data_IF_977111731067
#
_entry.id   IF_977111731067
#
_cell.length_a   1.000
_cell.length_b   1.000
_cell.length_c   1.000
_cell.angle_alpha   90.00
_cell.angle_beta   90.00
_cell.angle_gamma   90.00
#
_symmetry.space_group_name_H-M   'P 1'
#
loop_
_entity.id
_entity.type
_entity.pdbx_description
1 polymer ?
#
# COMPACT_ATOMS: atom_id res chain seq x y z
N UNK A 1 7.61 6.71 -14.84
CA UNK A 1 5.87 7.04 -14.61
C UNK A 1 5.52 6.78 -13.06
N UNK A 2 4.92 7.03 -12.55
CA UNK A 2 4.50 7.06 -11.15
C UNK A 2 3.09 5.81 -11.06
N UNK A 3 2.74 4.59 -10.61
CA UNK A 3 1.79 3.91 -10.20
C UNK A 3 1.03 3.97 -9.10
N UNK A 4 -0.01 3.78 -8.68
CA UNK A 4 -0.71 4.00 -7.53
C UNK A 4 -1.39 2.18 -7.51
N UNK A 5 -0.94 1.79 -6.22
CA UNK A 5 -1.93 0.46 -6.39
C UNK A 5 -2.69 0.78 -5.26
N UNK A 6 -4.36 0.64 -5.40
CA UNK A 6 -5.32 1.03 -4.22
C UNK A 6 -5.53 -0.52 -4.05
N UNK A 7 -5.62 0.37 -2.56
CA UNK A 7 -6.23 -0.82 -1.42
C UNK A 7 -7.79 -0.60 -1.26
N UNK A 8 -7.97 -1.15 0.22
CA UNK A 8 -9.19 -0.82 0.74
C UNK A 8 -9.45 0.68 0.52
N UNK A 9 -10.95 1.14 -0.19
CA UNK A 9 -11.44 2.01 -0.45
C UNK A 9 -10.73 3.21 -1.66
N UNK A 10 -10.06 2.70 -1.78
CA UNK A 10 -9.45 3.38 -3.13
C UNK A 10 -9.32 2.56 -4.39
N UNK A 11 -10.68 2.61 -4.96
CA UNK A 11 -11.06 1.44 -6.33
C UNK A 11 -10.95 2.30 -7.67
N UNK A 12 -11.21 3.61 -7.90
CA UNK A 12 -11.79 4.20 -9.03
C UNK A 12 -10.65 5.81 -8.28
N UNK A 13 -9.87 6.30 -9.11
CA UNK A 13 -9.46 7.68 -9.25
C UNK A 13 -10.62 8.76 -9.80
N UNK A 14 -11.24 8.74 -9.06
CA UNK A 14 -12.70 9.93 -9.87
C UNK A 14 -12.08 11.37 -10.08
N UNK A 15 -11.23 12.04 -9.49
CA UNK A 15 -10.59 13.21 -9.84
C UNK A 15 -9.78 13.44 -11.15
N UNK A 16 -9.09 12.49 -11.56
CA UNK A 16 -8.31 12.13 -12.74
C UNK A 16 -9.07 11.68 -13.95
N UNK A 17 -8.70 12.56 -15.37
CA UNK A 17 -8.63 12.14 -16.50
C UNK A 17 -8.53 11.10 -16.86
N UNK A 18 -9.68 9.91 -17.00
CA UNK A 18 -9.59 8.49 -18.14
C UNK A 18 -8.57 8.33 -18.63
N UNK A 19 -7.36 7.61 -19.23
CA UNK A 19 -6.30 7.63 -20.10
C UNK A 19 -6.59 6.66 -20.87
N UNK A 20 -7.70 5.67 -20.46
CA UNK A 20 -7.93 4.27 -20.86
C UNK A 20 -6.87 3.24 -20.03
N UNK A 21 -6.46 1.70 -20.49
CA UNK A 21 -6.17 0.73 -19.78
C UNK A 21 -5.31 0.00 -20.49
N UNK A 22 -4.43 -0.72 -19.97
CA UNK A 22 -3.09 -1.38 -20.14
C UNK A 22 -3.81 -2.58 -19.76
N UNK A 23 -3.83 -3.71 -20.98
CA UNK A 23 -4.13 -5.36 -20.93
C UNK A 23 -2.80 -5.64 -20.45
N UNK A 24 -2.15 -6.56 -19.76
CA UNK A 24 -0.51 -6.97 -19.66
C UNK A 24 -0.59 -8.44 -19.00
N UNK A 25 -0.02 -9.00 -20.71
CA UNK A 25 0.47 -10.75 -20.62
C UNK A 25 1.91 -10.79 -19.50
N UNK A 26 1.58 -11.09 -18.27
CA UNK A 26 2.91 -11.72 -17.10
C UNK A 26 3.30 -12.91 -17.48
N UNK A 27 4.60 -13.43 -16.81
CA UNK A 27 4.62 -14.65 -16.77
C UNK A 27 4.04 -15.91 -15.95
N UNK A 28 3.11 -14.69 -14.78
CA UNK A 28 2.71 -14.92 -13.83
C UNK A 28 1.22 -15.08 -13.07
N UNK A 29 0.42 -15.26 -14.91
CA UNK A 29 -0.56 -15.42 -14.40
C UNK A 29 -1.40 -15.51 -16.06
N UNK A 30 -2.55 -16.65 -15.94
CA UNK A 30 -3.26 -16.66 -17.18
C UNK A 30 -3.64 -15.80 -17.85
N UNK A 31 -4.40 -15.32 -16.75
CA UNK A 31 -5.56 -13.61 -16.95
C UNK A 31 -4.27 -12.63 -17.21
N UNK A 32 -5.01 -11.30 -18.08
CA UNK A 32 -4.01 -10.79 -18.46
C UNK A 32 -4.18 -9.29 -16.83
N UNK A 33 -3.34 -8.53 -16.60
CA UNK A 33 -3.45 -7.76 -15.58
C UNK A 33 -3.91 -6.69 -16.28
N UNK A 34 -4.95 -5.96 -15.53
CA UNK A 34 -5.40 -4.48 -15.88
C UNK A 34 -5.22 -3.58 -15.24
N UNK A 35 -4.71 -2.46 -15.48
CA UNK A 35 -4.24 -0.99 -15.45
C UNK A 35 -4.60 -0.09 -15.86
N UNK A 36 -5.44 0.83 -14.87
CA UNK A 36 -6.24 1.81 -15.26
C UNK A 36 -4.68 2.81 -15.86
N UNK A 37 -5.27 3.52 -16.93
CA UNK A 37 -4.26 5.08 -17.33
C UNK A 37 -5.07 6.66 -16.90
N UNK A 38 -4.82 7.34 -15.92
CA UNK A 38 -5.12 9.03 -15.73
C UNK A 38 -4.30 9.82 -16.22
N UNK A 39 -4.95 10.95 -16.71
CA UNK A 39 -3.91 11.76 -17.24
C UNK A 39 -4.02 12.79 -15.55
N UNK A 40 -2.95 13.84 -15.25
CA UNK A 40 -3.06 15.27 -14.34
C UNK A 40 -2.22 16.11 -14.78
N UNK A 41 -2.65 16.95 -15.65
CA UNK A 41 -1.91 17.96 -16.50
C UNK A 41 -1.32 17.00 -17.63
N UNK A 42 0.30 17.23 -17.41
CA UNK A 42 0.73 16.46 -18.62
C UNK A 42 1.30 15.05 -18.56
N UNK A 43 1.27 14.89 -16.93
CA UNK A 43 1.65 13.49 -16.34
C UNK A 43 0.31 12.37 -16.65
N UNK A 44 1.01 10.74 -16.93
CA UNK A 44 0.07 9.85 -16.91
C UNK A 44 0.37 9.14 -15.50
N UNK A 45 -0.56 8.68 -15.33
CA UNK A 45 -0.54 7.54 -13.83
C UNK A 45 -1.02 6.51 -13.94
N UNK A 46 -0.65 5.93 -13.81
CA UNK A 46 -1.07 4.20 -13.65
C UNK A 46 -2.09 4.24 -12.47
N UNK A 47 -3.14 3.24 -12.43
CA UNK A 47 -3.57 2.63 -11.02
C UNK A 47 -3.91 0.95 -11.06
N UNK A 48 -3.71 0.52 -10.19
CA UNK A 48 -4.09 -0.53 -10.31
C UNK A 48 -5.08 -1.34 -8.72
N UNK A 49 -5.91 -1.52 -8.98
CA UNK A 49 -7.00 -2.29 -7.86
C UNK A 49 -6.40 -3.57 -7.06
N UNK A 50 -5.44 -3.54 -6.42
CA UNK A 50 -4.62 -4.93 -5.76
C UNK A 50 -5.85 -5.79 -5.42
N UNK A 51 -7.10 -5.49 -4.81
CA UNK A 51 -7.94 -6.59 -4.55
C UNK A 51 -9.44 -6.50 -5.36
N UNK A 52 -8.80 -5.93 -7.16
CA UNK A 52 -9.61 -6.05 -8.31
C UNK A 52 -10.27 -5.43 -8.20
N UNK A 53 -11.44 -4.68 -9.15
CA UNK A 53 -12.15 -4.33 -9.57
C UNK A 53 -13.35 -3.67 -8.25
N UNK A 54 -13.75 -5.37 -8.05
CA UNK A 54 -14.87 -5.40 -6.62
C UNK A 54 -14.53 -5.67 -5.85
N UNK A 55 -13.46 -5.29 -5.36
CA UNK A 55 -12.67 -6.03 -3.30
C UNK A 55 -12.96 -7.52 -3.48
N UNK A 56 -12.98 -8.58 -4.68
CA UNK A 56 -12.94 -10.23 -3.89
C UNK A 56 -11.92 -10.44 -3.90
N UNK A 57 -11.04 -10.08 -4.36
CA UNK A 57 -9.30 -10.83 -3.91
C UNK A 57 -8.77 -10.59 -2.88
N UNK A 58 -9.35 -11.68 -1.94
CA UNK A 58 -8.57 -11.69 -0.85
C UNK A 58 -6.72 -11.36 -0.57
N UNK A 59 -6.52 -11.08 0.41
CA UNK A 59 -4.59 -10.76 0.82
C UNK A 59 -4.29 -11.79 0.57
N UNK A 60 -4.25 -12.83 0.60
CA UNK A 60 -3.39 -14.43 0.35
C UNK A 60 -3.91 -14.80 -0.89
N UNK A 61 -4.64 -14.32 -1.55
CA UNK A 61 -4.95 -14.75 -3.21
C UNK A 61 -5.01 -13.60 -4.23
N UNK A 62 -4.21 -12.51 -3.76
CA UNK A 62 -3.86 -11.70 -4.79
C UNK A 62 -2.61 -11.90 -5.27
N UNK A 63 -2.50 -11.99 -6.71
CA UNK A 63 -0.81 -12.32 -7.34
C UNK A 63 -0.28 -10.91 -7.39
N UNK A 64 0.25 -10.68 -6.57
CA UNK A 64 1.35 -9.93 -6.16
C UNK A 64 2.52 -9.69 -7.52
N UNK A 65 3.02 -10.86 -8.12
CA UNK A 65 4.42 -10.97 -8.87
C UNK A 65 3.33 -10.41 -10.32
N UNK A 66 2.64 -10.88 -10.96
CA UNK A 66 1.86 -10.84 -11.97
C UNK A 66 1.45 -8.79 -11.99
N UNK A 67 0.80 -8.05 -10.68
CA UNK A 67 0.70 -7.20 -10.51
C UNK A 67 1.84 -6.13 -10.74
N UNK A 68 3.16 -6.46 -9.51
CA UNK A 68 4.09 -5.60 -10.21
C UNK A 68 5.08 -5.76 -11.28
N UNK A 69 4.76 -6.94 -12.03
CA UNK A 69 5.61 -7.49 -12.99
C UNK A 69 4.33 -6.35 -14.21
N UNK A 70 3.58 -6.10 -14.11
CA UNK A 70 2.58 -5.42 -15.56
C UNK A 70 3.17 -4.34 -15.10
N UNK A 71 3.03 -3.43 -13.55
CA UNK A 71 3.62 -1.96 -13.47
C UNK A 71 4.71 -1.57 -14.14
N UNK A 72 5.78 -2.63 -13.97
CA UNK A 72 6.94 -2.05 -14.72
C UNK A 72 6.81 -2.08 -16.04
N UNK A 73 6.11 -3.45 -17.04
CA UNK A 73 6.16 -3.64 -18.22
C UNK A 73 5.69 -2.16 -18.77
N UNK A 74 4.54 -1.46 -18.33
CA UNK A 74 3.88 -0.28 -18.42
C UNK A 74 4.86 0.67 -18.38
N UNK A 75 6.29 0.96 -17.96
CA UNK A 75 7.20 1.70 -17.58
C UNK A 75 6.80 2.70 -16.31
N UNK A 76 6.46 1.99 -15.07
CA UNK A 76 6.07 2.40 -14.24
C UNK A 76 7.22 2.07 -13.47
N UNK A 77 8.16 3.45 -12.86
CA UNK A 77 9.52 3.41 -11.88
C UNK A 77 9.32 3.68 -10.33
N UNK A 78 7.95 4.26 -9.97
CA UNK A 78 7.77 4.76 -8.66
C UNK A 78 5.98 4.02 -8.35
N UNK A 79 6.09 3.53 -7.33
CA UNK A 79 4.55 2.82 -6.91
C UNK A 79 4.32 3.12 -5.39
N UNK A 80 3.43 3.85 -4.99
CA UNK A 80 2.64 4.19 -3.72
C UNK A 80 1.16 3.13 -3.40
N UNK A 81 1.59 2.48 -2.96
CA UNK A 81 0.56 1.73 -2.63
C UNK A 81 -0.16 2.58 -1.16
N UNK A 82 -2.01 2.32 -1.55
CA UNK A 82 -2.68 2.80 -0.37
C UNK A 82 -2.87 1.74 0.49
N UNK A 83 -2.65 1.06 1.57
CA UNK A 83 -3.50 0.51 2.70
C UNK A 83 -4.37 0.77 4.12
N UNK A 84 -5.07 0.07 4.17
CA UNK A 84 -5.98 0.32 5.05
C UNK A 84 -5.39 -0.53 6.46
N UNK A 85 -5.37 -0.27 7.76
CA UNK A 85 -4.12 -0.76 8.42
C UNK A 85 -5.07 -0.72 9.78
N UNK A 86 -4.40 -1.22 11.16
CA UNK A 86 -4.91 -1.27 12.26
C UNK A 86 -3.63 -0.45 12.81
N UNK A 87 -4.32 0.75 13.75
CA UNK A 87 -2.69 1.14 14.57
C UNK A 87 -2.82 0.72 15.76
N UNK A 88 -1.04 0.70 15.88
CA UNK A 88 -0.79 0.27 17.65
C UNK A 88 -0.05 1.40 18.06
N UNK A 89 0.48 2.22 17.52
CA UNK A 89 1.20 3.42 18.12
C UNK A 89 0.30 4.57 18.36
N UNK A 90 0.19 4.64 19.62
CA UNK A 90 -0.57 5.89 19.97
C UNK A 90 -1.14 7.36 18.92
N UNK A 91 -0.11 7.34 18.05
CA UNK A 91 -0.62 8.36 16.93
C UNK A 91 -1.21 7.91 16.15
N UNK A 92 -0.91 6.67 15.71
CA UNK A 92 -2.22 5.84 14.65
C UNK A 92 -3.51 5.29 14.94
N UNK A 93 -3.99 6.31 15.98
CA UNK A 93 -5.19 5.88 15.98
C UNK A 93 -6.37 5.94 14.74
N UNK A 94 -7.59 5.70 14.45
CA UNK A 94 -8.45 5.47 13.44
C UNK A 94 -8.26 7.26 13.09
N UNK A 95 -8.43 7.16 11.36
CA UNK A 95 -8.32 8.42 10.80
C UNK A 95 -6.95 8.84 10.75
N UNK A 96 -5.98 8.27 11.20
CA UNK A 96 -4.80 8.75 11.00
C UNK A 96 -3.94 8.19 10.40
N UNK A 97 -2.62 8.88 9.72
CA UNK A 97 -1.91 7.88 9.22
C UNK A 97 -0.51 7.64 9.32
N UNK A 98 0.12 6.50 8.14
CA UNK A 98 1.27 6.54 8.52
C UNK A 98 2.10 6.08 7.09
N UNK A 99 3.52 6.37 6.97
CA UNK A 99 4.26 6.34 5.91
C UNK A 99 5.66 5.67 6.43
N UNK A 100 5.28 4.18 6.75
CA UNK A 100 6.35 3.05 7.48
C UNK A 100 7.88 3.37 6.58
N UNK A 101 8.75 3.09 7.23
CA UNK A 101 9.66 2.85 7.13
C UNK A 101 10.72 1.73 6.94
N UNK A 102 9.72 0.76 7.64
CA UNK A 102 10.24 -0.47 8.17
C UNK A 102 8.62 -1.43 7.72
N UNK A 103 9.46 -2.77 7.66
CA UNK A 103 8.33 -4.08 7.79
C UNK A 103 8.95 -5.44 8.46
N UNK A 104 8.04 -5.96 9.02
CA UNK A 104 8.30 -7.35 9.57
C UNK A 104 7.13 -8.08 8.77
N UNK A 105 7.72 -9.33 8.09
CA UNK A 105 7.01 -10.23 7.60
C UNK A 105 6.30 -11.42 8.10
N UNK A 106 5.19 -11.25 8.41
CA UNK A 106 4.87 -12.41 9.22
C UNK A 106 3.80 -13.82 7.83
N UNK A 107 3.76 -12.90 6.66
CA UNK A 107 3.01 -13.56 5.46
C UNK A 107 3.75 -14.73 5.34
N UNK A 108 3.24 -16.06 4.93
CA UNK A 108 3.45 -17.25 4.82
C UNK A 108 2.60 -18.00 3.07
N UNK A 109 3.04 -18.65 2.40
CA UNK A 109 2.80 -19.61 1.40
C UNK A 109 2.49 -18.97 0.33
N UNK A 110 2.61 -17.65 0.36
CA UNK A 110 2.82 -16.29 -0.78
C UNK A 110 3.90 -16.54 -1.71
N UNK A 111 3.31 -16.45 -3.08
CA UNK A 111 4.87 -16.12 -4.31
C UNK A 111 5.28 -14.98 -4.08
N UNK A 112 6.49 -14.46 -3.29
CA UNK A 112 7.16 -13.65 -2.96
C UNK A 112 8.59 -13.63 -3.65
N UNK A 113 8.93 -13.97 -4.74
CA UNK A 113 10.08 -13.90 -5.38
C UNK A 113 9.80 -13.47 -7.05
N UNK A 114 10.35 -13.77 -7.94
CA UNK A 114 10.28 -13.60 -9.49
C UNK A 114 11.40 -14.46 -9.72
N UNK A 115 12.67 -14.89 -8.92
CA UNK A 115 13.89 -15.66 -9.07
C UNK A 115 13.54 -17.10 -8.25
N UNK A 116 12.53 -17.91 -8.76
CA UNK A 116 12.50 -19.31 -8.48
C UNK A 116 12.70 -20.72 -9.38
N UNK A 117 12.68 -20.64 -10.86
CA UNK A 117 13.05 -21.29 -11.70
C UNK A 117 14.12 -21.12 -12.64
N UNK A 118 14.99 -21.97 -12.77
CA UNK A 118 15.61 -21.82 -14.06
C UNK A 118 16.73 -20.63 -13.74
N UNK A 119 17.17 -21.07 -12.67
CA UNK A 119 18.22 -19.89 -12.17
C UNK A 119 19.70 -20.61 -12.16
N UNK A 120 20.64 -19.56 -12.78
CA UNK A 120 22.26 -20.08 -12.52
C UNK A 120 22.54 -19.84 -11.83
N UNK A 121 22.08 -19.02 -10.49
CA UNK A 121 22.50 -18.97 -9.41
C UNK A 121 21.26 -17.89 -8.55
N UNK A 122 21.49 -18.06 -7.25
CA UNK A 122 20.48 -17.37 -6.29
C UNK A 122 20.51 -16.09 -6.28
N UNK A 123 19.52 -15.79 -6.46
CA UNK A 123 19.17 -13.95 -6.46
C UNK A 123 19.22 -13.39 -4.67
N UNK A 124 19.75 -12.43 -4.71
CA UNK A 124 19.63 -11.87 -3.12
C UNK A 124 19.71 -10.62 -3.40
N UNK A 125 18.37 -9.66 -2.63
CA UNK A 125 18.29 -8.53 -2.91
C UNK A 125 18.90 -7.96 -1.52
N UNK A 126 19.56 -6.60 -1.68
CA UNK A 126 19.24 -5.75 -0.19
C UNK A 126 18.12 -5.08 0.05
N UNK A 127 17.87 -5.41 1.36
CA UNK A 127 16.16 -5.56 1.75
C UNK A 127 16.32 -4.33 3.35
N UNK A 128 17.89 -3.77 3.40
CA UNK A 128 17.85 -3.19 4.81
C UNK A 128 16.91 -1.89 4.55
N UNK A 129 16.90 -1.15 3.51
CA UNK A 129 15.74 -0.23 3.57
C UNK A 129 14.14 -0.73 2.52
N UNK A 130 13.09 -1.45 2.91
CA UNK A 130 12.50 -1.93 1.77
C UNK A 130 11.10 -0.62 1.80
N UNK A 131 11.73 0.49 1.87
CA UNK A 131 10.96 1.51 1.14
C UNK A 131 11.83 2.68 0.75
N UNK A 132 11.46 3.37 -0.53
CA UNK A 132 12.43 4.28 -1.31
C UNK A 132 12.43 5.48 -0.15
N UNK A 133 13.22 6.10 0.26
CA UNK A 133 13.39 7.41 1.35
C UNK A 133 13.54 8.85 0.49
N UNK A 134 13.80 8.56 -0.45
CA UNK A 134 12.88 9.16 -1.61
C UNK A 134 11.72 9.44 -1.70
N UNK A 135 11.21 8.68 -1.90
CA UNK A 135 9.83 8.45 -2.29
C UNK A 135 8.87 8.94 -0.92
N UNK A 136 9.74 8.08 -0.27
CA UNK A 136 8.67 8.69 1.20
C UNK A 136 8.67 10.14 1.83
N UNK A 137 10.18 10.44 1.81
CA UNK A 137 9.97 11.97 1.96
C UNK A 137 9.13 12.82 1.06
N UNK A 138 8.90 12.59 -0.22
CA UNK A 138 8.17 13.33 -1.18
C UNK A 138 6.50 12.72 -0.75
N UNK A 139 6.16 12.00 -0.60
CA UNK A 139 5.24 11.89 -0.06
C UNK A 139 4.62 12.18 1.51
N UNK A 140 5.47 12.51 2.53
CA UNK A 140 5.27 13.09 3.55
C UNK A 140 5.43 14.93 3.54
N UNK A 141 6.29 15.22 2.18
CA UNK A 141 5.96 16.88 1.97
C UNK A 141 4.49 16.57 1.69
N UNK A 142 4.21 15.93 0.30
CA UNK A 142 2.73 16.07 -0.36
C UNK A 142 1.56 16.09 1.33
N UNK A 143 1.70 15.07 1.93
CA UNK A 143 0.76 14.90 3.22
C UNK A 143 0.73 16.58 4.12
N UNK A 144 1.80 16.87 4.46
CA UNK A 144 1.99 18.14 5.06
C UNK A 144 1.42 19.20 4.37
N UNK A 145 1.47 19.21 2.97
CA UNK A 145 1.12 20.31 2.28
C UNK A 145 -0.62 20.50 2.28
N UNK A 146 -1.31 19.28 2.54
CA UNK A 146 -2.83 18.89 2.01
C UNK A 146 -3.04 19.05 3.55
N UNK A 147 -2.52 18.56 4.70
CA UNK A 147 -3.00 18.74 6.17
C UNK A 147 -3.09 20.47 6.48
N UNK A 148 -2.40 21.24 6.20
CA UNK A 148 -2.01 22.24 6.73
C UNK A 148 -3.13 23.45 5.64
N UNK A 149 -3.07 23.15 3.96
CA UNK A 149 -3.89 23.66 3.48
C UNK A 149 -5.31 23.66 3.83
N UNK A 150 -5.76 22.52 4.16
CA UNK A 150 -7.22 22.02 4.84
C UNK A 150 -7.47 22.48 6.25
N UNK A 151 -6.55 23.17 7.12
CA UNK A 151 -6.67 22.81 8.28
C UNK A 151 -7.19 21.84 9.20
N UNK A 152 -6.86 20.52 8.71
CA UNK A 152 -6.93 19.68 9.35
C UNK A 152 -5.96 18.88 9.98
N UNK A 153 -6.56 18.39 11.16
CA UNK A 153 -4.91 18.40 12.10
C UNK A 153 -5.53 16.45 12.37
N UNK A 154 -4.52 16.26 10.93
CA UNK A 154 -4.53 14.60 10.86
C UNK A 154 -3.01 13.77 11.58
N UNK A 155 -2.64 12.96 12.13
CA UNK A 155 -1.47 12.81 12.62
C UNK A 155 -0.68 12.06 11.45
N UNK A 156 0.62 12.04 11.82
CA UNK A 156 1.30 11.04 10.20
C UNK A 156 2.67 10.68 11.09
N UNK A 157 2.84 9.48 11.25
CA UNK A 157 3.24 8.80 11.48
C UNK A 157 4.38 8.51 10.47
N UNK A 158 5.89 9.02 10.48
CA UNK A 158 6.79 9.36 9.22
C UNK A 158 8.19 8.01 9.18
N UNK A 159 8.00 7.54 10.61
CA UNK A 159 8.86 6.59 10.99
C UNK A 159 8.42 5.44 11.84
N UNK A 160 8.17 3.94 10.84
CA UNK A 160 7.38 3.21 11.90
C UNK A 160 7.61 1.89 11.13
N UNK A 161 7.26 0.55 12.01
CA UNK A 161 7.35 -0.61 11.49
C UNK A 161 5.91 -1.22 11.15
N UNK A 162 5.91 -1.68 10.07
CA UNK A 162 4.74 -2.18 9.23
C UNK A 162 4.85 -3.86 9.83
N UNK A 163 4.08 -4.11 10.43
CA UNK A 163 3.42 -5.73 10.44
C UNK A 163 2.67 -6.14 9.77
N UNK A 164 2.96 -6.71 8.66
CA UNK A 164 2.05 -7.75 7.43
C UNK A 164 2.23 -9.24 8.02
N UNK A 165 1.01 -9.09 8.38
CA UNK A 165 0.05 -10.27 8.47
C UNK A 165 -0.67 -11.55 7.09
N UNK A 166 -0.46 -12.38 7.32
CA UNK A 166 -1.24 -13.20 6.12
C UNK A 166 -2.83 -13.09 5.79
N UNK A 167 -3.71 -12.69 6.62
CA UNK A 167 -5.14 -12.32 6.59
C UNK A 167 -5.73 -13.82 6.49
N UNK A 168 -6.89 -13.54 5.87
CA UNK A 168 -7.79 -12.40 5.60
C UNK A 168 -8.41 -12.02 7.11
N UNK A 169 -8.35 -13.33 8.20
CA UNK A 169 -8.97 -12.87 9.25
C UNK A 169 -8.57 -11.50 10.05
N UNK A 170 -8.96 -10.78 10.48
CA UNK A 170 -7.95 -9.83 11.54
C UNK A 170 -7.47 -10.04 13.14
N UNK A 171 -6.51 -9.91 13.70
CA UNK A 171 -5.77 -10.49 14.54
C UNK A 171 -6.46 -10.43 15.99
N UNK A 172 -5.62 -11.48 16.60
CA UNK A 172 -6.07 -11.54 18.50
C UNK A 172 -5.21 -10.58 19.16
N UNK A 173 -6.13 -10.12 20.26
CA UNK A 173 -5.26 -9.25 21.33
C UNK A 173 -3.53 -9.68 21.56
N UNK A 174 -3.94 -11.34 21.22
CA UNK A 174 -2.10 -11.76 21.70
C UNK A 174 -1.77 -11.50 20.94
N UNK A 175 -1.36 -11.84 19.59
CA UNK A 175 -1.07 -11.37 17.95
C UNK A 175 -1.17 -10.15 18.12
N UNK A 176 -1.52 -9.39 18.52
CA UNK A 176 -0.94 -7.72 18.41
C UNK A 176 -0.08 -7.11 19.88
N UNK A 177 -0.37 -8.14 21.20
CA UNK A 177 1.03 -7.95 22.03
C UNK A 177 1.69 -8.62 21.69
N UNK A 178 2.10 -9.48 20.30
CA UNK A 178 3.55 -10.09 20.48
C UNK A 178 3.85 -8.80 19.26
N UNK A 179 2.83 -8.42 18.43
CA UNK A 179 3.56 -7.69 17.21
C UNK A 179 4.25 -6.43 17.54
N UNK A 180 3.50 -5.98 18.81
CA UNK A 180 3.88 -4.27 19.58
C UNK A 180 5.48 -4.95 20.43
N UNK A 181 5.73 -6.26 21.25
CA UNK A 181 6.90 -6.87 21.72
C UNK A 181 8.19 -6.87 20.12
N UNK A 182 7.74 -7.09 19.06
CA UNK A 182 8.50 -7.27 18.02
C UNK A 182 8.84 -5.76 17.35
N UNK A 183 8.21 -4.75 17.70
CA UNK A 183 8.14 -3.43 17.38
C UNK A 183 7.66 -2.58 16.28
N UNK A 184 6.48 -3.30 15.97
CA UNK A 184 5.60 -2.91 15.18
C UNK A 184 4.88 -1.34 15.58
N UNK A 185 4.31 -1.10 14.70
CA UNK A 185 3.52 0.58 14.90
C UNK A 185 2.06 0.28 13.95
N UNK A 186 2.19 -0.41 13.14
CA UNK A 186 0.63 -0.95 12.22
C UNK A 186 0.89 -2.12 12.02
N UNK A 187 -0.30 -2.30 11.31
CA UNK A 187 -0.55 -3.74 11.03
C UNK A 187 -1.63 -3.51 9.85
N UNK A 188 -1.33 -4.60 9.06
CA UNK A 188 -1.79 -4.82 7.85
C UNK A 188 -1.46 -6.15 7.12
N UNK A 189 -2.18 -6.33 5.61
CA UNK A 189 -2.04 -7.55 5.07
C UNK A 189 -1.51 -7.61 4.00
N UNK A 190 -0.95 -6.67 3.32
CA UNK A 190 -0.58 -6.33 2.01
C UNK A 190 0.89 -6.08 1.57
N UNK A 191 1.80 -5.08 2.72
CA UNK A 191 2.97 -4.48 2.46
C UNK A 191 3.89 -5.69 1.85
N UNK A 192 3.67 -7.08 1.94
CA UNK A 192 4.50 -8.24 1.69
C UNK A 192 3.80 -8.92 1.03
N UNK A 193 4.07 -9.47 -0.36
CA UNK A 193 5.51 -9.90 -0.48
C UNK A 193 5.78 -8.08 -1.93
N UNK A 194 4.73 -7.50 -1.77
CA UNK A 194 4.60 -6.24 -2.54
C UNK A 194 6.10 -5.42 -2.50
N UNK A 195 6.37 -4.97 -1.30
CA UNK A 195 7.48 -4.30 -1.06
C UNK A 195 8.99 -5.14 -1.90
N UNK A 196 8.91 -6.34 -1.54
CA UNK A 196 10.16 -6.98 -1.88
C UNK A 196 10.48 -7.59 -3.83
N UNK A 197 8.99 -7.67 -3.86
CA UNK A 197 8.61 -7.67 -5.40
C UNK A 197 9.12 -6.48 -6.11
N UNK A 198 8.76 -5.09 -5.53
CA UNK A 198 8.80 -3.60 -6.33
C UNK A 198 10.45 -3.53 -5.92
N UNK A 199 11.26 -3.97 -5.10
CA UNK A 199 12.57 -4.05 -4.85
C UNK A 199 13.26 -5.39 -6.01
N UNK A 200 12.92 -6.40 -5.87
CA UNK A 200 13.96 -7.45 -7.28
C UNK A 200 13.31 -6.50 -8.69
N UNK A 201 12.72 -5.31 -8.99
CA UNK A 201 12.30 -5.14 -10.33
C UNK A 201 13.25 -3.42 -9.97
N UNK A 202 13.20 -3.36 -8.88
CA UNK A 202 14.23 -1.42 -9.13
C UNK A 202 13.40 -0.78 -9.09
N UNK A 203 11.98 -1.12 -8.14
CA UNK A 203 10.84 0.06 -8.26
C UNK A 203 10.68 0.79 -7.20
N UNK A 204 11.06 2.28 -6.73
CA UNK A 204 10.92 3.03 -5.74
C UNK A 204 9.37 2.42 -5.52
N UNK A 205 9.65 1.89 -4.23
CA UNK A 205 8.01 1.98 -3.35
C UNK A 205 7.88 2.49 -1.99
N UNK A 206 6.69 3.41 -1.83
CA UNK A 206 6.26 3.93 -0.58
C UNK A 206 5.03 3.29 -0.52
N UNK A 207 4.31 3.62 0.90
CA UNK A 207 3.38 3.43 1.32
C UNK A 207 2.85 4.63 2.21
N UNK A 208 0.93 5.10 1.76
CA UNK A 208 0.57 5.75 2.43
C UNK A 208 -0.39 4.49 3.04
N UNK A 209 -0.36 4.57 4.65
CA UNK A 209 -1.37 3.37 5.01
C UNK A 209 -2.00 4.24 5.87
N UNK A 210 -3.33 4.18 5.86
CA UNK A 210 -4.94 4.64 6.50
C UNK A 210 -4.89 3.62 7.63
N UNK A 211 -4.83 4.47 8.82
CA UNK A 211 -5.77 3.65 9.89
C UNK A 211 -7.09 3.51 10.23
N UNK A 212 -7.50 2.42 10.00
CA UNK A 212 -9.07 2.61 10.12
C UNK A 212 -9.55 1.91 11.42
N UNK A 213 -9.01 1.48 12.00
CA UNK A 213 -9.12 0.67 13.76
C UNK A 213 -7.75 0.78 14.39
N UNK A 214 -8.51 0.89 15.87
CA UNK A 214 -7.14 0.73 16.41
C UNK A 214 -7.10 -1.12 16.24
N UNK A 215 -5.96 -1.61 16.41
CA UNK A 215 -5.63 -2.55 15.96
C UNK A 215 -6.28 -3.57 17.21
N UNK A 216 -6.92 -5.10 17.16
CA UNK A 216 -7.17 -5.61 18.31
C UNK A 216 -6.57 -5.77 19.55
N UNK A 217 -7.90 -5.37 20.41
CA UNK A 217 -7.38 -5.19 22.02
C UNK A 217 -6.61 -3.95 22.72
N UNK A 218 -6.58 -3.10 21.29
CA UNK A 218 -5.88 -1.55 22.01
C UNK A 218 -7.11 -0.55 21.64
N UNK A 219 -8.22 -0.84 21.00
CA UNK A 219 -9.62 -0.13 21.01
C UNK A 219 -10.36 -0.46 22.22
N UNK A 220 -11.64 0.24 22.51
CA UNK A 220 -12.13 0.17 23.53
C UNK A 220 -13.63 -0.94 23.32
N UNK A 221 -13.56 -1.52 21.67
CA UNK A 221 -15.07 -2.26 21.43
C UNK A 221 -14.28 -3.51 20.07
N UNK A 222 -15.22 -3.97 20.12
CA UNK A 222 -15.25 -5.03 19.19
C UNK A 222 -14.85 -4.06 17.23
N UNK A 223 -13.95 -4.78 16.72
CA UNK A 223 -13.65 -4.32 15.71
C UNK A 223 -14.86 -4.26 14.40
N UNK A 224 -15.87 -3.30 14.02
CA UNK A 224 -16.70 -3.30 12.96
C UNK A 224 -16.04 -3.14 12.00
N UNK A 225 -16.53 -3.73 10.78
CA UNK A 225 -16.62 -3.68 9.17
C UNK A 225 -17.20 -2.16 9.15
N UNK A 226 -18.27 -1.73 9.20
CA UNK A 226 -18.87 -0.59 8.67
C UNK A 226 -18.68 0.38 9.55
N UNK A 227 -17.49 0.28 10.46
CA UNK A 227 -16.53 1.31 11.40
C UNK A 227 -15.27 1.48 10.34
N UNK A 228 -14.21 0.60 9.66
CA UNK A 228 -13.97 0.55 8.86
C UNK A 228 -14.37 1.17 7.75
N UNK A 229 -14.94 0.50 6.82
CA UNK A 229 -16.07 1.46 5.86
C UNK A 229 -16.27 3.23 5.75
N UNK A 230 -16.46 3.54 7.23
CA UNK A 230 -16.52 4.76 7.53
C UNK A 230 -15.65 5.53 7.36
N UNK A 231 -14.38 5.19 8.46
CA UNK A 231 -13.27 5.59 8.04
C UNK A 231 -12.57 5.85 6.77
N UNK A 232 -12.85 4.72 6.06
CA UNK A 232 -12.91 4.77 4.61
C UNK A 232 -12.75 5.45 3.64
N UNK A 233 -14.08 5.59 4.39
CA UNK A 233 -14.73 6.66 3.21
C UNK A 233 -14.77 8.28 3.53
N UNK A 234 -14.14 8.50 4.86
CA UNK A 234 -14.16 9.60 4.94
C UNK A 234 -12.85 10.19 4.68
N UNK A 235 -11.66 9.19 5.04
CA UNK A 235 -10.06 9.77 4.64
C UNK A 235 -10.26 9.84 3.16
N UNK A 236 -11.24 8.79 2.01
CA UNK A 236 -10.79 9.04 1.09
C UNK A 236 -10.53 10.46 -0.11
N UNK A 237 -11.36 11.63 0.41
CA UNK A 237 -11.02 12.81 -0.65
C UNK A 237 -9.57 13.11 0.05
N UNK A 238 -9.18 13.04 1.28
CA UNK A 238 -7.93 13.29 1.75
C UNK A 238 -6.60 13.06 0.84
N UNK A 239 -7.08 11.20 1.05
CA UNK A 239 -6.03 10.37 0.37
C UNK A 239 -5.43 10.87 -1.48
N UNK A 240 -6.79 11.42 -2.13
CA UNK A 240 -6.54 11.76 -3.35
C UNK A 240 -5.87 13.10 -3.43
N UNK A 241 -6.32 14.13 -2.54
CA UNK A 241 -5.40 15.10 -2.18
C UNK A 241 -3.98 15.39 -2.47
N UNK A 242 -3.52 14.13 -1.29
CA UNK A 242 -2.43 13.92 -1.09
C UNK A 242 -1.58 13.48 -2.82
N UNK A 243 -2.55 12.39 -3.13
CA UNK A 243 -1.26 11.62 -4.08
C UNK A 243 -1.67 12.86 -5.46
N UNK A 244 -2.26 14.29 -5.58
CA UNK A 244 -2.46 15.05 -6.29
C UNK A 244 -1.20 15.60 -6.19
N UNK A 245 -1.47 16.31 -4.83
CA UNK A 245 -0.29 16.98 -4.23
C UNK A 245 1.25 16.47 -4.73
N UNK A 246 1.05 15.31 -4.74
CA UNK A 246 2.93 14.28 -4.84
C UNK A 246 2.60 14.66 -6.47
N UNK A 247 1.69 13.96 -6.95
CA UNK A 247 1.67 13.94 -8.96
C UNK A 247 2.45 15.67 -8.99
N UNK A 248 1.87 16.54 -8.56
CA UNK A 248 2.96 17.52 -9.27
C UNK A 248 4.06 18.13 -9.01
N UNK A 249 4.68 17.63 -7.33
CA UNK A 249 6.07 17.38 -8.01
C UNK A 249 6.92 16.22 -8.18
N UNK A 250 6.65 15.72 -8.88
CA UNK A 250 7.67 14.45 -9.44
C UNK A 250 7.39 14.58 -10.78
#
# INVERSE_FOLDING_TARGET
MLAIIGGTGLYQIDRFKSAGFKRVITPFSEKRVVVELFKHGEQTVAFLPRHGKDHVIPPHKINYRANIWALQMIGADKIIAINAIGGIHPDTGPGNFAIPDQIIDYTHSRAHTFFEEDLEFVTHIDFTEPFSNKLRKQLVGAFNRVNRANSVNKSLLTEGVYGCMQGPRLETPAEIKRLQQDGCDVVGMTGMPEAALARELKLDYAMLALSVNWAAGLGEKEILMSGIEAHVKESRGFVLQVLISLIEEL
#
